data_IF_430132951631
#
_entry.id   IF_430132951631
#
_cell.length_a   1.000
_cell.length_b   1.000
_cell.length_c   1.000
_cell.angle_alpha   90.00
_cell.angle_beta   90.00
_cell.angle_gamma   90.00
#
_symmetry.space_group_name_H-M   'P 1'
#
loop_
_entity.id
_entity.type
_entity.pdbx_description
1 polymer ?
#
# COMPACT_ATOMS: atom_id res chain seq x y z
N UNK A 1 -9.24 -8.93 8.75
CA UNK A 1 -7.93 -8.91 10.01
C UNK A 1 -7.69 -9.58 11.26
N UNK A 2 -8.61 -9.72 12.22
CA UNK A 2 -8.76 -9.98 13.49
C UNK A 2 -8.00 -11.09 13.67
N UNK A 3 -8.41 -12.37 12.47
CA UNK A 3 -8.44 -13.52 12.81
C UNK A 3 -7.08 -13.93 11.87
N UNK A 4 -6.71 -13.18 11.26
CA UNK A 4 -4.99 -13.16 10.67
C UNK A 4 -4.03 -12.63 11.39
N UNK A 5 -4.58 -11.60 12.03
CA UNK A 5 -3.26 -11.48 13.07
C UNK A 5 -2.89 -12.16 14.10
N UNK A 6 -4.38 -13.15 14.89
CA UNK A 6 -4.50 -14.11 15.86
C UNK A 6 -3.55 -15.61 15.68
N UNK A 7 -3.25 -15.38 14.19
CA UNK A 7 -2.18 -16.78 13.72
C UNK A 7 -1.25 -16.48 13.32
N UNK A 8 0.12 -16.49 14.20
CA UNK A 8 1.17 -16.48 13.96
C UNK A 8 2.02 -16.81 12.29
N UNK A 9 1.42 -17.68 11.85
CA UNK A 9 1.81 -18.61 10.90
C UNK A 9 1.15 -17.73 9.70
N UNK A 10 0.08 -17.51 9.91
CA UNK A 10 -0.86 -16.69 8.69
C UNK A 10 -0.51 -15.47 8.35
N UNK A 11 -0.38 -15.10 9.48
CA UNK A 11 0.54 -13.59 9.52
C UNK A 11 1.73 -13.34 9.15
N UNK A 12 2.67 -14.40 9.46
CA UNK A 12 4.16 -14.34 9.05
C UNK A 12 3.75 -14.47 7.41
N UNK A 13 3.60 -15.42 6.89
CA UNK A 13 3.40 -15.82 5.59
C UNK A 13 2.30 -14.96 4.68
N UNK A 14 1.31 -14.03 5.00
CA UNK A 14 1.30 -13.10 4.29
C UNK A 14 2.08 -11.82 4.32
N UNK A 15 2.84 -11.58 5.51
CA UNK A 15 3.93 -10.31 4.85
C UNK A 15 4.96 -10.88 4.44
N UNK A 16 5.33 -12.06 4.38
CA UNK A 16 6.06 -12.75 2.94
C UNK A 16 5.71 -12.48 2.00
N UNK A 17 4.35 -12.64 1.56
CA UNK A 17 3.66 -12.87 0.04
C UNK A 17 3.82 -11.11 -0.29
N UNK A 18 2.97 -10.36 0.76
CA UNK A 18 3.15 -8.94 0.51
C UNK A 18 4.40 -8.29 0.07
N UNK A 19 5.68 -9.07 0.75
CA UNK A 19 6.79 -8.31 0.53
C UNK A 19 7.57 -8.75 -0.79
N UNK A 20 6.88 -10.13 -0.77
CA UNK A 20 7.17 -10.52 -2.73
C UNK A 20 6.61 -9.75 -3.31
N UNK A 21 5.59 -9.04 -3.16
CA UNK A 21 4.95 -8.00 -4.25
C UNK A 21 5.84 -6.59 -4.50
N UNK A 22 6.68 -6.74 -4.08
CA UNK A 22 7.61 -5.62 -4.31
C UNK A 22 8.55 -5.92 -5.37
N UNK A 23 8.24 -4.49 -6.55
CA UNK A 23 9.43 -5.04 -8.03
C UNK A 23 10.33 -4.12 -8.18
N UNK A 24 11.61 -4.93 -8.14
CA UNK A 24 12.84 -3.52 -7.68
C UNK A 24 12.85 -3.26 -6.78
N UNK A 25 13.73 -1.99 -6.43
CA UNK A 25 14.46 -1.49 -5.42
C UNK A 25 13.23 -0.67 -4.49
N UNK A 26 12.32 -1.32 -4.31
CA UNK A 26 11.39 -0.37 -2.64
C UNK A 26 12.10 0.42 -2.08
N UNK A 27 12.06 1.36 -1.61
CA UNK A 27 12.19 2.20 -0.28
C UNK A 27 11.90 2.45 0.51
N UNK A 28 10.41 2.25 0.07
CA UNK A 28 9.16 3.26 1.35
C UNK A 28 8.28 2.25 1.49
N UNK A 29 7.32 1.89 2.14
CA UNK A 29 5.57 1.41 2.01
C UNK A 29 5.01 2.74 2.40
N UNK A 30 3.80 2.71 2.02
CA UNK A 30 3.11 3.65 2.01
C UNK A 30 1.72 2.78 2.25
N UNK A 31 0.59 3.21 3.63
CA UNK A 31 0.03 2.20 3.99
C UNK A 31 -1.20 3.38 4.58
N UNK A 32 -2.44 3.11 4.27
CA UNK A 32 -3.40 3.79 4.62
C UNK A 32 -4.05 3.47 5.72
N UNK A 33 -4.74 3.53 6.86
CA UNK A 33 -6.18 3.51 7.45
C UNK A 33 -5.53 2.22 8.47
N UNK A 34 -6.30 1.66 9.75
CA UNK A 34 -5.39 1.14 10.56
C UNK A 34 -5.04 -0.51 10.22
N UNK A 35 -6.06 -0.76 9.46
CA UNK A 35 -5.72 -2.45 9.34
C UNK A 35 -4.49 -2.19 7.92
N UNK A 36 -4.50 -1.32 6.85
CA UNK A 36 -3.51 -0.75 6.08
C UNK A 36 -2.17 -0.90 6.70
N UNK A 37 -1.88 0.02 7.60
CA UNK A 37 -0.82 0.07 8.54
C UNK A 37 -0.56 -1.04 9.01
N UNK A 38 -1.04 -1.91 10.09
CA UNK A 38 -0.57 -3.26 10.20
C UNK A 38 0.05 -4.28 9.63
N UNK A 39 -0.30 -4.01 8.36
CA UNK A 39 0.30 -4.92 7.48
C UNK A 39 1.56 -4.28 6.65
N UNK A 40 1.47 -2.74 6.20
CA UNK A 40 2.44 -2.04 5.77
C UNK A 40 3.93 -1.96 7.00
N UNK A 41 3.35 -1.86 8.23
CA UNK A 41 4.35 -1.89 9.36
C UNK A 41 5.43 -3.11 8.85
N UNK A 42 4.29 -4.20 9.09
CA UNK A 42 5.52 -5.60 9.20
C UNK A 42 6.19 -5.73 8.38
N UNK A 43 5.27 -5.05 6.31
CA UNK A 43 5.87 -5.35 5.62
C UNK A 43 7.30 -4.62 5.27
N UNK A 44 7.17 -3.57 6.16
CA UNK A 44 8.36 -2.57 5.85
C UNK A 44 9.72 -2.92 7.04
N UNK A 45 8.97 -3.45 7.89
CA UNK A 45 10.09 -3.62 9.06
C UNK A 45 10.74 -5.09 8.29
N UNK A 46 9.81 -6.22 7.87
CA UNK A 46 10.54 -7.54 6.65
C UNK A 46 11.65 -7.13 6.12
N UNK A 47 11.72 -6.07 4.93
CA UNK A 47 12.59 -5.37 4.18
C UNK A 47 13.06 -4.27 4.45
N UNK A 48 13.33 -4.07 5.80
CA UNK A 48 13.94 -3.16 6.55
C UNK A 48 13.62 -1.64 6.14
N UNK A 49 12.99 -1.45 5.43
CA UNK A 49 12.64 0.35 5.38
C UNK A 49 11.38 1.15 5.77
N UNK A 50 11.62 2.47 4.98
CA UNK A 50 11.01 3.42 6.34
C UNK A 50 9.23 3.07 5.67
N UNK A 51 8.28 3.26 6.78
CA UNK A 51 6.63 3.84 6.41
C UNK A 51 5.83 5.02 6.73
N UNK A 52 5.30 5.28 5.76
CA UNK A 52 4.57 6.38 5.55
C UNK A 52 2.92 5.87 6.02
N UNK A 53 2.45 6.22 7.08
CA UNK A 53 0.73 5.77 7.64
C UNK A 53 0.21 6.87 6.95
N UNK A 54 -1.30 6.86 6.32
CA UNK A 54 -1.98 7.91 6.08
C UNK A 54 -3.36 7.61 6.55
N UNK A 55 -4.00 8.40 6.45
CA UNK A 55 -5.44 8.55 7.02
C UNK A 55 -6.06 7.61 5.92
N UNK A 56 -7.19 7.46 6.18
CA UNK A 56 -7.87 6.14 5.01
C UNK A 56 -8.81 6.99 4.44
N UNK A 57 -9.15 8.29 4.73
CA UNK A 57 -10.44 9.27 3.87
C UNK A 57 -9.02 10.16 3.43
N UNK A 58 -9.38 10.68 1.83
CA UNK A 58 -8.64 11.81 1.49
C UNK A 58 -9.47 13.16 1.77
N UNK A 59 -10.13 13.62 2.42
CA UNK A 59 -10.72 14.72 2.46
C UNK A 59 -9.89 15.68 3.82
N UNK A 60 -8.99 16.40 3.33
CA UNK A 60 -8.11 16.62 3.56
C UNK A 60 -6.17 16.66 3.41
N UNK A 61 -5.59 17.49 3.66
CA UNK A 61 -3.94 16.58 3.34
C UNK A 61 -4.26 14.95 3.69
N UNK A 62 -3.37 14.86 2.85
CA UNK A 62 -3.59 13.22 3.32
C UNK A 62 -1.72 13.22 4.14
N UNK A 63 -0.94 13.93 4.23
CA UNK A 63 0.56 13.96 4.42
C UNK A 63 0.84 15.77 4.74
N UNK A 64 2.08 16.49 5.61
CA UNK A 64 2.82 17.29 5.49
C UNK A 64 3.24 17.27 4.00
N UNK A 65 3.83 18.63 3.62
CA UNK A 65 4.49 18.83 1.91
C UNK A 65 5.80 17.77 2.08
N UNK A 66 6.61 17.35 3.12
CA UNK A 66 7.75 16.57 2.93
C UNK A 66 7.86 15.20 3.41
N UNK A 67 6.56 14.70 3.29
CA UNK A 67 6.55 13.26 4.36
C UNK A 67 7.53 11.98 3.23
N UNK A 68 7.22 12.29 1.71
CA UNK A 68 8.23 11.58 0.65
C UNK A 68 9.01 12.09 -0.14
N UNK A 69 10.06 12.04 -0.27
CA UNK A 69 11.27 12.36 -0.99
C UNK A 69 11.49 12.13 -2.21
N UNK A 70 11.84 13.23 -2.69
CA UNK A 70 12.23 12.65 -4.59
C UNK A 70 12.93 11.32 -5.03
N UNK A 71 12.31 10.56 -5.86
CA UNK A 71 13.49 9.82 -6.09
C UNK A 71 13.02 8.38 -5.21
N UNK A 72 12.24 8.43 -4.47
CA UNK A 72 11.60 7.59 -3.68
C UNK A 72 11.00 6.58 -4.40
N UNK A 73 10.73 4.70 -4.39
CA UNK A 73 9.73 3.68 -5.34
C UNK A 73 9.39 3.59 -3.53
N UNK A 74 8.03 3.59 -4.10
CA UNK A 74 7.03 2.90 -3.25
C UNK A 74 6.63 2.11 -3.44
N UNK A 75 5.84 1.62 -2.25
CA UNK A 75 5.06 -0.03 -2.25
C UNK A 75 3.55 0.36 -1.56
N UNK A 76 2.56 0.82 -2.00
CA UNK A 76 1.49 0.92 -1.41
C UNK A 76 0.51 -0.51 -0.80
N UNK A 77 0.69 -0.89 0.81
CA UNK A 77 -0.15 -1.61 1.32
C UNK A 77 -1.10 -1.12 1.74
N UNK A 78 -2.22 -1.93 1.77
CA UNK A 78 -3.55 -1.85 2.55
C UNK A 78 -4.22 -3.32 2.40
N UNK A 79 -5.39 -3.44 3.03
CA UNK A 79 -6.12 -4.98 3.47
C UNK A 79 -7.01 -4.77 2.72
N UNK A 80 -7.50 -3.98 1.78
CA UNK A 80 -8.73 -4.32 0.71
C UNK A 80 -8.92 -3.43 -0.06
N UNK A 81 -8.74 -3.77 -1.48
CA UNK A 81 -9.22 -3.34 -2.64
C UNK A 81 -11.00 -2.54 -2.79
N UNK A 82 -10.84 -1.77 -2.45
CA UNK A 82 -12.15 -0.97 -2.56
C UNK A 82 -13.05 -0.27 -4.10
N UNK A 83 -12.74 0.94 -3.83
CA UNK A 83 -13.17 1.82 -5.31
C UNK A 83 -11.63 2.39 -5.77
N UNK A 84 -10.63 1.89 -5.11
CA UNK A 84 -9.41 2.33 -5.58
C UNK A 84 -9.15 3.60 -5.32
N UNK A 85 -10.06 4.64 -4.79
CA UNK A 85 -9.71 6.20 -4.57
C UNK A 85 -8.48 6.51 -3.53
N UNK A 86 -8.63 5.78 -2.42
CA UNK A 86 -7.28 6.03 -1.48
C UNK A 86 -6.25 5.97 -2.45
N UNK A 87 -5.80 4.81 -2.91
CA UNK A 87 -4.60 4.44 -3.80
C UNK A 87 -4.30 5.34 -4.82
N UNK A 88 -5.41 5.58 -5.07
CA UNK A 88 -5.28 6.98 -6.61
C UNK A 88 -4.86 8.50 -5.66
N UNK A 89 -5.33 8.52 -4.43
CA UNK A 89 -5.03 9.94 -3.96
C UNK A 89 -3.78 9.97 -3.57
N UNK A 90 -3.14 8.78 -2.86
CA UNK A 90 -1.58 8.50 -2.91
C UNK A 90 -1.06 8.71 -3.85
N UNK A 91 -1.07 7.90 -5.03
CA UNK A 91 -0.39 8.26 -6.70
C UNK A 91 0.07 9.61 -6.38
N UNK A 92 -1.46 10.52 -6.66
CA UNK A 92 -0.77 11.89 -6.96
C UNK A 92 -0.50 12.62 -6.09
N UNK A 93 -0.51 12.26 -4.57
CA UNK A 93 0.39 12.96 -3.59
C UNK A 93 1.91 12.37 -3.69
N UNK A 94 2.22 10.93 -4.04
CA UNK A 94 3.60 10.65 -4.65
C UNK A 94 4.32 11.18 -5.50
N UNK A 95 3.55 11.28 -6.83
CA UNK A 95 3.90 12.33 -8.25
C UNK A 95 3.75 13.58 -7.53
N UNK A 96 3.00 14.34 -6.88
CA UNK A 96 3.38 15.92 -6.36
C UNK A 96 4.93 15.92 -5.32
N UNK A 97 5.09 14.87 -4.43
CA UNK A 97 6.50 14.96 -4.13
C UNK A 97 7.25 13.91 -4.48
N UNK A 98 7.78 13.74 -5.95
CA UNK A 98 8.47 13.27 -6.62
C UNK A 98 9.03 11.57 -6.64
N UNK A 99 7.87 11.05 -5.88
CA UNK A 99 8.18 9.43 -5.63
C UNK A 99 7.36 8.52 -6.36
N UNK A 100 8.35 7.76 -6.96
CA UNK A 100 7.16 6.66 -7.50
C UNK A 100 6.52 5.62 -7.33
N UNK A 101 5.43 5.99 -7.43
CA UNK A 101 4.36 4.55 -6.63
C UNK A 101 3.78 4.09 -8.08
N UNK A 102 4.36 2.86 -8.55
CA UNK A 102 3.93 1.80 -9.29
C UNK A 102 3.40 0.61 -9.16
N UNK A 103 3.09 0.04 -7.74
CA UNK A 103 3.38 -1.19 -7.34
C UNK A 103 2.27 -0.77 -6.03
N UNK A 104 0.96 -1.52 -6.16
CA UNK A 104 0.19 -1.87 -4.66
C UNK A 104 -0.60 -3.00 -4.76
N UNK A 105 -0.10 -3.26 -3.08
CA UNK A 105 -0.45 -5.05 -2.89
C UNK A 105 -1.43 -5.05 -2.13
N UNK A 106 -2.64 -6.01 -1.99
CA UNK A 106 -3.84 -5.60 -1.18
C UNK A 106 -3.47 -7.34 -0.67
N UNK A 107 -4.24 -7.34 0.81
CA UNK A 107 -5.30 -8.78 1.12
C UNK A 107 -5.77 -9.40 0.42
N UNK A 108 -6.83 -8.52 -0.06
CA UNK A 108 -8.32 -8.96 -1.08
C UNK A 108 -8.59 -7.77 -1.83
N UNK A 109 -10.14 -8.13 -2.83
CA UNK A 109 -10.33 -6.88 -3.59
C UNK A 109 -11.57 -6.95 -3.38
N UNK A 110 -12.59 -6.24 -3.66
CA UNK A 110 -14.24 -6.02 -3.97
C UNK A 110 -14.59 -6.97 -5.14
N UNK A 111 -15.80 -7.83 -5.33
CA UNK A 111 -15.61 -8.24 -6.45
C UNK A 111 -16.34 -7.99 -7.89
N UNK A 112 -16.49 -6.79 -8.09
CA UNK A 112 -16.77 -5.79 -8.84
C UNK A 112 -15.53 -5.87 -9.82
N UNK A 113 -14.34 -5.24 -8.56
CA UNK A 113 -12.65 -5.24 -9.25
C UNK A 113 -12.60 -3.97 -9.65
N UNK A 114 -13.37 -3.17 -9.18
CA UNK A 114 -13.74 -1.62 -9.73
C UNK A 114 -12.02 -0.94 -9.61
N UNK A 115 -11.66 -1.14 -8.30
CA UNK A 115 -10.57 -0.40 -7.69
C UNK A 115 -9.53 -0.55 -8.49
N UNK A 116 -9.59 -2.12 -8.57
CA UNK A 116 -8.44 -2.69 -9.88
C UNK A 116 -8.10 -2.00 -11.06
N UNK A 117 -9.49 -2.26 -11.90
CA UNK A 117 -9.31 -1.31 -13.15
C UNK A 117 -8.94 0.06 -13.34
N UNK A 118 -9.60 0.64 -12.42
CA UNK A 118 -9.39 2.25 -12.17
C UNK A 118 -7.44 1.99 -11.89
N UNK A 119 -6.90 1.52 -10.90
CA UNK A 119 -5.64 1.44 -10.82
C UNK A 119 -4.68 0.60 -11.78
N UNK A 120 -5.02 -0.07 -12.33
CA UNK A 120 -4.67 -0.41 -13.72
C UNK A 120 -4.48 0.41 -14.79
N UNK A 121 -5.64 1.26 -14.86
CA UNK A 121 -5.51 2.41 -16.17
C UNK A 121 -4.19 3.67 -16.00
N UNK A 122 -3.99 3.63 -14.45
CA UNK A 122 -3.23 4.91 -13.99
C UNK A 122 -1.84 4.06 -14.24
N UNK A 123 -1.46 2.96 -14.19
CA UNK A 123 -0.12 2.02 -14.97
C UNK A 123 0.15 1.90 -13.30
N UNK A 124 -0.77 1.48 -12.47
CA UNK A 124 -0.09 0.76 -11.11
C UNK A 124 -0.28 -0.68 -11.45
N UNK A 125 0.58 -1.69 -11.08
CA UNK A 125 0.45 -2.99 -10.91
C UNK A 125 -0.08 -3.36 -9.75
N UNK A 126 -1.54 -4.11 -9.38
CA UNK A 126 -1.92 -4.39 -8.95
C UNK A 126 -1.86 -5.94 -8.36
N UNK A 127 -1.67 -6.19 -7.04
CA UNK A 127 -1.70 -7.72 -6.61
C UNK A 127 -2.78 -7.92 -5.49
N UNK A 128 -3.28 -8.79 -5.43
CA UNK A 128 -4.49 -9.39 -4.91
C UNK A 128 -3.63 -11.03 -3.55
N UNK A 129 -3.77 -10.94 -2.31
CA UNK A 129 -3.16 -12.53 -2.19
C UNK A 129 -4.72 -13.27 -2.09
N UNK A 130 -5.79 -12.53 -1.54
CA UNK A 130 -7.04 -13.60 -1.97
C UNK A 130 -7.63 -13.72 -3.07
#
# INVERSE_FOLDING_TARGET
MLALCADPAAFRHTVERLAHCATGPVSRILSPGPEGVILGAAVAYHLRIGLVALPRSPKGPLLDDEALQPGEVLLYIDAHLASGETAEAALHLAERQGADLRTAAFLNEAPARAGRRRLEALGIRVHVLG
#
